data_IF_970338690760
#
_entry.id   IF_970338690760
#
_cell.length_a   1.000
_cell.length_b   1.000
_cell.length_c   1.000
_cell.angle_alpha   90.00
_cell.angle_beta   90.00
_cell.angle_gamma   90.00
#
_symmetry.space_group_name_H-M   'P 1'
#
loop_
_entity.id
_entity.type
_entity.pdbx_description
1 polymer ?
#
# COMPACT_ATOMS: atom_id res chain seq x y z
N UNK A 1 79.71 19.89 -5.80
CA UNK A 1 79.37 18.73 -4.54
C UNK A 1 77.89 19.37 -4.34
N UNK A 2 76.70 18.99 -5.06
CA UNK A 2 75.43 19.08 -4.69
C UNK A 2 74.54 18.02 -5.80
N UNK A 3 74.79 17.12 -5.99
CA UNK A 3 74.13 16.36 -7.33
C UNK A 3 74.10 14.49 -6.57
N UNK A 4 74.83 14.46 -5.56
CA UNK A 4 74.41 12.64 -5.18
C UNK A 4 73.32 12.71 -3.99
N UNK A 5 72.95 14.10 -3.30
CA UNK A 5 72.04 13.29 -2.69
C UNK A 5 70.37 13.23 -3.23
N UNK A 6 70.33 13.60 -4.12
CA UNK A 6 68.29 13.81 -4.92
C UNK A 6 68.08 12.21 -5.27
N UNK A 7 69.46 11.64 -5.41
CA UNK A 7 69.18 10.32 -5.94
C UNK A 7 68.46 9.18 -4.82
N UNK A 8 69.38 9.55 -3.82
CA UNK A 8 68.66 8.37 -2.65
C UNK A 8 66.92 8.44 -1.58
N UNK A 9 66.31 9.58 -2.26
CA UNK A 9 65.48 10.03 -1.53
C UNK A 9 63.96 9.44 -2.43
N UNK A 10 64.14 8.91 -3.88
CA UNK A 10 63.00 8.48 -4.53
C UNK A 10 63.36 6.86 -4.97
N UNK A 11 64.49 5.93 -4.30
CA UNK A 11 63.97 4.58 -4.37
C UNK A 11 63.45 4.26 -3.22
N UNK A 12 63.35 4.96 -1.87
CA UNK A 12 62.31 4.34 -0.93
C UNK A 12 61.36 4.91 -1.04
N UNK A 13 60.46 5.75 -2.00
CA UNK A 13 58.90 5.95 -2.50
C UNK A 13 58.22 5.04 -3.15
N UNK A 14 59.23 4.54 -3.99
CA UNK A 14 58.40 3.52 -4.90
C UNK A 14 58.74 1.50 -4.49
N UNK A 15 59.35 1.68 -3.38
CA UNK A 15 59.06 0.21 -1.99
C UNK A 15 58.07 0.35 -1.83
N UNK A 16 57.80 1.54 -0.92
CA UNK A 16 56.61 1.70 0.05
C UNK A 16 55.37 1.73 -1.28
N UNK A 17 54.81 2.06 -1.93
CA UNK A 17 53.66 2.19 -2.39
C UNK A 17 53.72 1.29 -3.14
N UNK A 18 54.32 -0.21 -3.76
CA UNK A 18 54.19 -1.17 -3.97
C UNK A 18 53.79 -2.37 -2.92
N UNK A 19 54.37 -2.10 -1.62
CA UNK A 19 53.93 -3.04 -0.23
C UNK A 19 52.23 -2.56 -0.33
N UNK A 20 52.02 -1.16 0.06
CA UNK A 20 50.31 -0.96 0.23
C UNK A 20 49.23 -1.41 -0.56
N UNK A 21 50.31 -1.53 -1.89
CA UNK A 21 48.96 -2.19 -2.99
C UNK A 21 48.50 -3.39 -3.04
N UNK A 22 49.75 -4.00 -2.50
CA UNK A 22 49.59 -5.72 -2.55
C UNK A 22 48.81 -6.08 -1.07
N UNK A 23 48.76 -5.36 -0.06
CA UNK A 23 48.02 -5.54 0.99
C UNK A 23 46.65 -4.94 0.93
N UNK A 24 46.23 -4.27 0.38
CA UNK A 24 45.06 -3.77 -0.40
C UNK A 24 43.87 -5.05 -1.29
N UNK A 25 45.01 -5.41 -2.07
CA UNK A 25 44.03 -7.10 -3.07
C UNK A 25 44.21 -8.11 -2.14
N UNK A 26 45.26 -8.09 -1.08
CA UNK A 26 44.57 -9.33 -0.37
C UNK A 26 43.22 -9.15 0.83
N UNK A 27 42.84 -8.06 0.90
CA UNK A 27 41.49 -7.80 1.90
C UNK A 27 40.51 -7.67 1.16
N UNK A 28 40.29 -7.37 -0.21
CA UNK A 28 39.49 -7.29 -1.00
C UNK A 28 39.16 -9.17 -1.27
N UNK A 29 39.80 -10.02 -1.12
CA UNK A 29 39.21 -11.24 -1.20
C UNK A 29 38.31 -12.39 -0.68
N UNK A 30 38.35 -11.55 0.87
CA UNK A 30 37.94 -12.40 1.99
C UNK A 30 36.71 -11.74 2.77
N UNK A 31 35.97 -10.96 1.35
CA UNK A 31 34.96 -9.83 1.80
C UNK A 31 33.31 -10.89 0.97
N UNK A 32 33.50 -11.89 0.34
CA UNK A 32 32.27 -12.51 -0.19
C UNK A 32 31.74 -13.87 -0.13
N UNK A 33 31.62 -13.80 1.33
CA UNK A 33 30.56 -15.06 2.19
C UNK A 33 29.48 -14.25 2.92
N UNK A 34 29.07 -13.08 2.16
CA UNK A 34 27.63 -13.08 2.54
C UNK A 34 26.40 -13.97 2.12
N UNK A 35 26.68 -14.94 2.97
CA UNK A 35 25.21 -15.74 2.53
C UNK A 35 24.31 -15.31 2.09
N UNK A 36 24.05 -15.99 0.93
CA UNK A 36 23.10 -15.61 -0.26
C UNK A 36 22.00 -15.62 0.85
N UNK A 37 20.77 -15.22 1.13
CA UNK A 37 19.63 -14.99 1.96
C UNK A 37 18.80 -16.22 1.12
N UNK A 38 18.68 -17.69 2.29
CA UNK A 38 18.39 -18.42 1.94
C UNK A 38 17.15 -18.40 1.07
N UNK A 39 17.19 -19.94 -0.41
CA UNK A 39 16.49 -19.37 -1.35
C UNK A 39 15.13 -19.85 -0.47
N UNK A 40 13.59 -19.04 -0.26
CA UNK A 40 12.54 -19.35 0.41
C UNK A 40 11.67 -20.95 0.05
N UNK A 41 11.80 -21.99 0.81
CA UNK A 41 11.33 -23.30 0.48
C UNK A 41 10.69 -23.29 -0.93
N UNK A 42 10.48 -24.10 -1.70
CA UNK A 42 9.09 -23.87 -3.07
C UNK A 42 8.26 -23.95 -2.82
N UNK A 43 7.43 -22.94 -3.12
CA UNK A 43 5.74 -23.10 -3.05
C UNK A 43 4.74 -23.98 -3.38
N UNK A 44 4.11 -24.55 -3.06
CA UNK A 44 2.91 -24.99 -4.00
C UNK A 44 2.81 -24.17 -5.29
N UNK A 45 2.48 -24.49 -6.71
CA UNK A 45 2.36 -23.93 -7.44
C UNK A 45 1.03 -22.85 -7.38
N UNK A 46 1.75 -21.82 -7.52
CA UNK A 46 0.51 -20.59 -7.93
C UNK A 46 -0.56 -21.25 -8.64
N UNK A 47 -2.17 -20.74 -8.70
CA UNK A 47 -2.98 -20.70 -9.74
C UNK A 47 -2.93 -20.20 -10.63
N UNK A 48 -3.09 -20.38 -11.56
CA UNK A 48 -2.54 -19.97 -12.98
C UNK A 48 -3.15 -18.55 -13.65
N UNK A 49 -2.41 -17.97 -13.98
CA UNK A 49 -2.64 -16.72 -13.98
C UNK A 49 -3.42 -15.97 -15.07
N UNK A 50 -4.51 -15.54 -14.40
CA UNK A 50 -5.40 -15.35 -15.86
C UNK A 50 -5.08 -14.23 -17.18
N UNK A 51 -5.90 -14.84 -18.42
CA UNK A 51 -5.37 -14.29 -19.46
C UNK A 51 -5.56 -12.89 -19.55
N UNK A 52 -4.57 -11.91 -20.48
CA UNK A 52 -4.95 -10.85 -20.00
C UNK A 52 -6.48 -10.67 -20.63
N UNK A 53 -7.29 -9.59 -19.65
CA UNK A 53 -8.75 -9.19 -20.07
C UNK A 53 -8.59 -7.85 -20.96
N UNK A 54 -9.88 -8.00 -21.80
CA UNK A 54 -10.07 -6.81 -22.08
C UNK A 54 -10.64 -5.97 -21.15
N UNK A 55 -11.52 -4.76 -20.90
CA UNK A 55 -12.43 -3.77 -20.42
C UNK A 55 -13.20 -4.99 -20.24
N UNK A 56 -13.86 -5.32 -18.67
CA UNK A 56 -14.61 -6.06 -18.10
C UNK A 56 -15.91 -6.19 -18.05
N UNK A 57 -16.61 -6.99 -18.90
CA UNK A 57 -18.11 -7.16 -19.43
C UNK A 57 -18.80 -7.09 -18.00
N UNK A 58 -20.34 -6.94 -18.24
CA UNK A 58 -20.99 -7.36 -16.61
C UNK A 58 -20.81 -8.72 -16.89
N UNK A 59 -20.94 -8.92 -15.50
CA UNK A 59 -21.18 -10.54 -14.97
C UNK A 59 -21.83 -11.30 -15.53
N UNK A 60 -22.22 -12.69 -15.55
CA UNK A 60 -22.84 -13.11 -16.25
C UNK A 60 -24.50 -12.96 -15.13
N UNK A 61 -25.49 -13.21 -15.93
CA UNK A 61 -26.85 -12.85 -15.32
C UNK A 61 -27.76 -14.15 -14.51
N UNK A 62 -26.79 -15.17 -13.86
CA UNK A 62 -26.84 -16.32 -13.36
C UNK A 62 -27.34 -16.10 -11.82
N UNK A 63 -27.43 -16.80 -10.62
CA UNK A 63 -28.00 -16.41 -8.94
C UNK A 63 -26.27 -16.50 -8.36
N UNK A 64 -25.26 -16.56 -8.90
CA UNK A 64 -24.26 -16.45 -8.33
C UNK A 64 -23.67 -15.25 -8.12
N UNK A 65 -23.02 -15.26 -7.22
CA UNK A 65 -22.45 -13.67 -6.69
C UNK A 65 -21.38 -13.10 -7.70
N UNK A 66 -21.51 -12.00 -8.31
CA UNK A 66 -20.97 -11.21 -9.53
C UNK A 66 -19.16 -11.63 -9.03
N UNK A 67 -18.23 -12.04 -10.24
CA UNK A 67 -17.93 -12.32 -10.15
C UNK A 67 -16.58 -11.25 -10.62
N UNK A 68 -15.63 -10.48 -9.83
CA UNK A 68 -15.08 -9.56 -10.73
C UNK A 68 -13.85 -9.72 -11.62
N UNK A 69 -13.75 -9.24 -12.42
CA UNK A 69 -12.63 -9.32 -13.41
C UNK A 69 -11.10 -8.25 -13.28
N UNK A 70 -10.22 -9.05 -13.36
CA UNK A 70 -9.07 -8.44 -13.05
C UNK A 70 -9.08 -6.81 -13.58
N UNK A 71 -8.27 -5.79 -12.85
CA UNK A 71 -7.92 -4.54 -13.35
C UNK A 71 -6.78 -4.51 -14.50
N UNK A 72 -6.09 -5.32 -13.85
CA UNK A 72 -4.73 -5.60 -14.87
C UNK A 72 -4.44 -6.85 -15.12
N UNK A 73 -3.91 -7.03 -15.94
CA UNK A 73 -3.71 -8.32 -16.93
C UNK A 73 -2.71 -9.26 -15.48
N UNK A 74 -2.85 -10.39 -15.17
CA UNK A 74 -2.54 -11.19 -14.56
C UNK A 74 -2.58 -10.69 -12.99
N UNK A 75 -3.74 -10.33 -12.88
CA UNK A 75 -4.24 -10.21 -11.38
C UNK A 75 -4.96 -11.51 -11.11
N UNK A 76 -5.24 -11.97 -10.10
CA UNK A 76 -6.02 -12.61 -9.37
C UNK A 76 -6.89 -12.25 -8.24
N UNK A 77 -7.98 -12.48 -8.60
CA UNK A 77 -9.41 -11.95 -7.96
C UNK A 77 -9.56 -12.73 -7.46
N UNK A 78 -10.04 -12.56 -5.75
CA UNK A 78 -10.41 -13.09 -4.55
C UNK A 78 -11.27 -12.35 -4.20
N UNK A 79 -12.92 -13.09 -3.75
CA UNK A 79 -13.67 -12.37 -3.17
C UNK A 79 -13.53 -12.08 -1.83
N UNK A 80 -13.89 -11.04 -0.52
CA UNK A 80 -13.35 -11.26 0.44
C UNK A 80 -13.84 -11.91 1.46
N UNK A 81 -15.32 -12.52 1.37
CA UNK A 81 -16.51 -13.03 2.07
C UNK A 81 -16.85 -13.82 1.17
N UNK A 82 -17.58 -15.15 1.67
CA UNK A 82 -18.16 -16.18 1.18
C UNK A 82 -19.53 -15.35 0.88
N UNK A 83 -20.69 -15.73 -0.37
CA UNK A 83 -21.57 -15.50 -0.53
C UNK A 83 -22.51 -14.98 0.56
N UNK A 84 -22.80 -15.89 1.57
CA UNK A 84 -23.47 -16.36 2.30
C UNK A 84 -23.31 -15.45 3.65
N UNK A 85 -22.46 -14.83 3.75
CA UNK A 85 -21.37 -13.86 5.09
C UNK A 85 -22.37 -12.90 5.30
N UNK A 86 -22.80 -12.67 6.56
CA UNK A 86 -23.86 -11.86 7.43
C UNK A 86 -22.94 -10.09 7.02
N UNK A 87 -22.07 -10.34 6.17
CA UNK A 87 -20.94 -8.50 5.99
C UNK A 87 -21.34 -8.69 4.51
N UNK A 88 -22.47 -9.44 3.81
CA UNK A 88 -23.16 -9.11 2.64
C UNK A 88 -24.41 -8.74 2.36
N UNK A 89 -24.67 -7.39 1.61
CA UNK A 89 -25.85 -7.80 1.16
C UNK A 89 -26.31 -8.69 0.15
N UNK A 90 -27.02 -9.95 0.65
CA UNK A 90 -27.07 -10.79 -0.13
C UNK A 90 -27.97 -11.05 -1.72
N UNK A 91 -28.66 -9.92 -1.42
CA UNK A 91 -29.69 -8.86 -2.76
C UNK A 91 -29.00 -8.71 -3.62
N UNK A 92 -27.68 -7.67 -3.21
CA UNK A 92 -26.91 -6.89 -4.07
C UNK A 92 -25.62 -7.72 -4.76
N UNK A 93 -25.10 -8.95 -3.69
CA UNK A 93 -24.06 -9.51 -4.47
C UNK A 93 -23.89 -10.01 -6.12
N UNK A 94 -25.14 -9.85 -6.86
CA UNK A 94 -24.98 -10.22 -7.82
C UNK A 94 -24.61 -8.90 -9.00
N UNK A 95 -24.93 -7.80 -8.53
CA UNK A 95 -24.87 -7.04 -9.21
C UNK A 95 -23.61 -6.24 -9.79
N UNK A 96 -23.59 -6.19 -11.09
CA UNK A 96 -22.09 -5.70 -11.74
C UNK A 96 -21.38 -4.73 -11.54
N UNK A 97 -20.15 -4.34 -10.82
CA UNK A 97 -19.28 -3.27 -10.85
C UNK A 97 -19.61 -2.36 -11.93
N UNK A 98 -19.46 -1.61 -11.90
CA UNK A 98 -19.40 -0.45 -12.95
C UNK A 98 -18.32 0.40 -13.03
N UNK A 99 -16.87 0.03 -14.20
CA UNK A 99 -16.06 0.77 -14.35
C UNK A 99 -16.37 1.96 -15.39
N UNK A 100 -15.53 2.87 -14.64
CA UNK A 100 -14.85 4.20 -15.37
C UNK A 100 -13.62 3.94 -16.18
N UNK A 101 -13.74 4.38 -17.55
CA UNK A 101 -12.57 4.75 -18.71
C UNK A 101 -11.73 5.67 -18.77
N UNK A 102 -10.64 5.30 -18.29
CA UNK A 102 -9.70 6.74 -18.37
C UNK A 102 -9.69 7.22 -20.02
N UNK A 103 -10.17 8.39 -20.03
CA UNK A 103 -10.13 9.40 -21.45
C UNK A 103 -9.16 9.41 -22.14
N UNK A 104 -8.08 9.54 -21.77
CA UNK A 104 -6.80 9.93 -21.87
C UNK A 104 -5.87 8.78 -22.32
N UNK A 105 -6.06 7.31 -21.69
CA UNK A 105 -5.44 6.14 -21.82
C UNK A 105 -6.51 5.12 -22.25
N UNK A 106 -6.17 4.75 -23.58
CA UNK A 106 -7.61 3.70 -23.86
C UNK A 106 -7.10 2.37 -23.38
N UNK A 107 -8.25 1.92 -22.90
CA UNK A 107 -8.23 0.65 -22.17
C UNK A 107 -7.57 0.17 -20.61
N UNK A 108 -7.54 1.59 -19.71
CA UNK A 108 -7.11 2.38 -18.79
C UNK A 108 -8.58 2.12 -18.13
N UNK A 109 -8.30 1.36 -16.77
CA UNK A 109 -9.58 1.83 -15.79
C UNK A 109 -9.52 2.51 -15.23
N UNK A 110 -10.50 3.57 -14.82
CA UNK A 110 -9.32 4.94 -13.90
C UNK A 110 -10.33 4.20 -12.81
N UNK A 111 -11.13 4.42 -12.57
CA UNK A 111 -11.98 4.07 -11.16
C UNK A 111 -13.62 2.66 -11.72
N UNK A 112 -13.78 2.26 -10.26
CA UNK A 112 -14.90 1.61 -10.16
C UNK A 112 -16.22 2.23 -8.60
N UNK A 113 -17.29 1.62 -9.32
CA UNK A 113 -18.42 1.66 -8.50
C UNK A 113 -19.46 0.59 -8.81
N UNK A 114 -20.43 0.68 -7.68
CA UNK A 114 -21.74 -0.77 -7.64
C UNK A 114 -20.48 -1.46 -6.81
N UNK A 115 -20.05 -1.62 -6.14
CA UNK A 115 -18.94 -2.55 -5.46
C UNK A 115 -19.56 -3.44 -4.37
N UNK A 116 -20.67 -4.50 -4.78
CA UNK A 116 -21.14 -5.30 -3.32
C UNK A 116 -20.84 -6.76 -3.57
N UNK A 117 -19.70 -7.39 -3.87
CA UNK A 117 -19.23 -8.43 -3.39
C UNK A 117 -17.59 -7.66 -3.44
N UNK A 118 -16.87 -7.31 -2.66
CA UNK A 118 -16.03 -6.89 -2.36
C UNK A 118 -14.82 -7.70 -2.50
N UNK A 119 -13.85 -7.44 -3.02
CA UNK A 119 -12.46 -8.56 -3.35
C UNK A 119 -11.19 -7.97 -3.30
N UNK A 120 -10.37 -8.85 -3.01
CA UNK A 120 -9.23 -8.34 -3.21
C UNK A 120 -8.48 -8.65 -4.69
N UNK A 121 -7.47 -7.94 -5.59
CA UNK A 121 -6.96 -8.27 -7.21
C UNK A 121 -5.32 -8.49 -6.23
N UNK A 122 -4.76 -9.40 -6.67
CA UNK A 122 -3.73 -10.16 -6.37
C UNK A 122 -2.62 -10.06 -7.09
N UNK A 123 -1.01 -8.88 -7.44
CA UNK A 123 -0.40 -8.95 -8.01
C UNK A 123 0.93 -9.27 -7.45
N UNK A 124 1.63 -10.43 -8.03
CA UNK A 124 2.62 -11.44 -6.87
C UNK A 124 4.22 -11.10 -7.58
N UNK A 125 5.49 -11.24 -7.14
CA UNK A 125 6.80 -10.39 -7.92
C UNK A 125 7.01 -12.17 -7.77
N UNK A 126 7.29 -12.41 -8.86
CA UNK A 126 7.75 -13.93 -9.62
C UNK A 126 9.33 -14.10 -8.30
N UNK A 127 9.84 -14.93 -8.34
CA UNK A 127 10.95 -15.76 -8.61
C UNK A 127 12.01 -14.78 -7.02
N UNK A 128 13.30 -14.77 -7.37
CA UNK A 128 14.51 -13.93 -6.44
C UNK A 128 13.90 -12.51 -6.66
N UNK A 129 13.59 -11.74 -6.94
CA UNK A 129 12.69 -10.40 -6.98
C UNK A 129 11.90 -10.20 -5.94
N UNK A 130 11.29 -11.39 -5.20
CA UNK A 130 10.51 -11.43 -4.09
C UNK A 130 10.91 -10.73 -2.54
N UNK A 131 10.42 -10.13 -1.78
CA UNK A 131 11.32 -9.51 -0.59
C UNK A 131 10.39 -9.99 0.47
N UNK A 132 9.50 -10.68 -0.06
CA UNK A 132 7.96 -11.35 1.42
C UNK A 132 7.09 -10.18 1.11
N UNK A 133 7.56 -8.89 1.17
CA UNK A 133 6.29 -7.65 1.44
C UNK A 133 5.42 -7.99 0.47
N UNK A 134 4.24 -7.33 1.50
CA UNK A 134 2.87 -7.14 0.40
C UNK A 134 2.71 -5.70 1.06
N UNK A 135 1.55 -5.19 0.13
CA UNK A 135 1.07 -3.71 0.29
C UNK A 135 -0.55 -3.64 -0.69
N UNK A 136 -1.37 -3.77 0.66
CA UNK A 136 -3.01 -3.65 0.13
C UNK A 136 -3.24 -2.07 -0.45
N UNK A 137 -3.94 -1.62 -0.97
CA UNK A 137 -3.68 -0.46 -1.94
C UNK A 137 -5.71 0.10 -1.78
N UNK A 138 -5.69 0.90 -0.98
CA UNK A 138 -6.57 1.13 -0.60
C UNK A 138 -7.22 2.57 -1.40
N UNK A 139 -7.65 2.15 -2.74
CA UNK A 139 -7.63 3.55 -3.24
C UNK A 139 -8.83 4.76 -2.38
N UNK A 140 -8.92 5.87 -2.96
CA UNK A 140 -9.60 6.87 -2.64
C UNK A 140 -10.81 7.71 -3.46
N UNK A 141 -11.43 8.33 -3.89
CA UNK A 141 -12.41 8.49 -4.43
C UNK A 141 -13.90 9.15 -3.52
N UNK A 142 -13.56 9.80 -2.16
CA UNK A 142 -14.41 10.25 -1.74
C UNK A 142 -15.74 8.90 -1.22
N UNK A 143 -15.59 8.46 -1.09
CA UNK A 143 -16.41 7.40 -0.63
C UNK A 143 -17.79 7.47 -1.72
N UNK A 144 -17.32 7.72 -3.18
CA UNK A 144 -18.33 7.43 -4.03
C UNK A 144 -17.47 7.26 -5.35
N UNK A 145 -16.34 6.81 -5.25
CA UNK A 145 -15.94 6.15 -6.28
C UNK A 145 -14.29 5.43 -5.79
N UNK A 146 -13.92 4.42 -6.32
CA UNK A 146 -13.12 3.87 -6.21
C UNK A 146 -11.87 3.74 -7.25
N UNK A 147 -10.91 5.25 -7.57
CA UNK A 147 -10.12 5.69 -7.87
C UNK A 147 -8.79 4.67 -8.44
N UNK A 148 -9.24 3.48 -8.48
CA UNK A 148 -8.37 2.38 -8.75
C UNK A 148 -6.73 2.38 -9.83
N UNK A 149 -7.48 3.46 -10.97
CA UNK A 149 -6.36 3.52 -11.98
C UNK A 149 -5.35 4.24 -11.05
N UNK A 150 -5.41 5.50 -10.40
CA UNK A 150 -4.06 6.11 -10.25
C UNK A 150 -3.44 5.70 -9.06
N UNK A 151 -4.37 5.23 -7.86
CA UNK A 151 -4.19 5.31 -6.69
C UNK A 151 -3.94 3.66 -6.10
N UNK A 152 -3.94 2.62 -7.28
CA UNK A 152 -3.67 0.92 -7.28
C UNK A 152 -2.90 0.73 -8.65
N UNK A 153 -3.54 0.63 -9.69
CA UNK A 153 -3.19 0.07 -10.88
C UNK A 153 -1.86 0.80 -10.77
N UNK A 154 -1.61 1.82 -11.35
CA UNK A 154 -0.45 2.41 -11.18
C UNK A 154 1.09 2.06 -10.56
N UNK A 155 0.69 1.93 -8.64
CA UNK A 155 1.66 1.40 -8.18
C UNK A 155 1.74 0.13 -8.51
N UNK A 156 1.47 -0.76 -8.64
CA UNK A 156 1.66 -3.01 -9.32
C UNK A 156 3.34 -2.39 -9.94
N UNK A 157 3.14 -1.87 -11.02
CA UNK A 157 4.85 -1.79 -11.63
C UNK A 157 5.93 -1.24 -10.90
N UNK A 158 5.37 -0.44 -10.17
CA UNK A 158 6.33 0.56 -8.85
C UNK A 158 6.45 -0.11 -7.85
N UNK A 159 5.81 -1.03 -7.16
CA UNK A 159 6.26 -1.87 -6.35
C UNK A 159 6.97 -3.11 -6.62
N UNK A 160 6.63 -4.09 -7.95
CA UNK A 160 7.46 -5.01 -8.00
C UNK A 160 8.69 -4.78 -8.47
N UNK A 161 8.85 -3.45 -8.78
CA UNK A 161 10.71 -3.22 -9.10
C UNK A 161 11.53 -3.44 -8.06
N UNK A 162 10.85 -3.17 -6.82
CA UNK A 162 11.30 -2.89 -5.54
C UNK A 162 10.77 -4.41 -5.17
N UNK A 163 10.29 -5.41 -5.42
CA UNK A 163 10.29 -7.03 -4.99
C UNK A 163 8.88 -6.98 -4.01
N UNK A 164 7.87 -6.00 -3.75
CA UNK A 164 6.64 -5.85 -2.70
C UNK A 164 5.71 -6.23 -3.98
N UNK A 165 4.94 -7.30 -2.92
CA UNK A 165 3.97 -7.79 -4.01
C UNK A 165 2.71 -6.68 -3.50
N UNK A 166 1.46 -6.67 -4.71
CA UNK A 166 0.46 -5.38 -4.45
C UNK A 166 -0.78 -6.27 -4.79
N UNK A 167 -1.37 -5.69 -3.50
CA UNK A 167 -2.86 -6.16 -3.53
C UNK A 167 -3.78 -4.99 -3.86
N UNK A 168 -4.81 -5.03 -4.90
CA UNK A 168 -5.57 -3.95 -5.01
C UNK A 168 -6.80 -4.14 -3.88
N UNK A 169 -7.78 -3.44 -3.53
CA UNK A 169 -8.70 -3.33 -2.77
C UNK A 169 -9.74 -3.10 -3.71
N UNK A 170 -10.79 -3.41 -3.46
CA UNK A 170 -12.32 -3.29 -3.75
C UNK A 170 -12.89 -3.04 -2.93
N UNK A 171 -12.82 -1.99 -2.01
CA UNK A 171 -13.82 -1.63 -1.22
C UNK A 171 -15.47 -1.71 -1.93
N UNK A 172 -16.10 -1.68 -0.72
CA UNK A 172 -17.66 -0.86 -0.83
C UNK A 172 -17.56 0.31 -0.28
N UNK A 173 -18.69 0.97 -1.01
CA UNK A 173 -18.70 2.68 -1.09
C UNK A 173 -19.90 3.28 -0.27
N UNK A 174 -19.73 4.30 0.41
CA UNK A 174 -21.15 5.11 0.73
C UNK A 174 -22.14 5.13 -0.16
N UNK A 175 -21.23 5.31 -1.18
CA UNK A 175 -22.99 5.74 -2.58
C UNK A 175 -23.40 4.87 -3.26
N UNK A 176 -23.26 3.45 -2.54
CA UNK A 176 -23.72 2.15 -2.73
C UNK A 176 -24.84 1.77 -1.90
N UNK A 177 -24.86 2.25 -0.86
CA UNK A 177 -25.23 2.31 0.64
C UNK A 177 -24.75 1.62 1.83
N UNK A 178 -23.38 1.17 1.50
CA UNK A 178 -22.34 1.15 2.79
C UNK A 178 -21.40 1.86 3.78
N UNK A 179 -21.53 1.87 4.89
CA UNK A 179 -21.31 2.70 5.63
C UNK A 179 -19.92 2.77 5.79
N UNK A 180 -19.15 4.13 5.79
CA UNK A 180 -17.75 3.97 5.15
C UNK A 180 -16.90 3.91 7.05
N UNK A 181 -17.37 3.90 7.96
CA UNK A 181 -16.99 3.87 9.23
C UNK A 181 -17.00 2.28 9.69
N UNK A 182 -17.68 1.11 8.97
CA UNK A 182 -17.46 0.13 9.36
C UNK A 182 -17.42 -0.82 7.95
N UNK A 183 -18.38 -1.08 7.16
CA UNK A 183 -18.32 -2.34 6.12
C UNK A 183 -17.15 -1.93 5.05
N UNK A 184 -17.18 -0.38 4.79
CA UNK A 184 -15.87 -0.34 4.09
C UNK A 184 -14.28 -0.32 4.83
N UNK A 185 -14.51 -0.21 6.11
CA UNK A 185 -13.29 -0.94 7.26
C UNK A 185 -12.98 -2.21 7.30
N UNK A 186 -14.15 -2.85 7.57
CA UNK A 186 -14.59 -4.13 7.73
C UNK A 186 -13.80 -5.07 6.61
N UNK A 187 -13.91 -4.50 5.19
CA UNK A 187 -13.48 -4.99 3.88
C UNK A 187 -11.72 -5.23 3.98
N UNK A 188 -11.48 -3.83 4.50
CA UNK A 188 -9.61 -3.44 4.74
C UNK A 188 -9.73 -4.88 5.80
N UNK A 189 -9.74 -4.75 6.90
CA UNK A 189 -9.37 -5.52 7.79
C UNK A 189 -9.21 -7.03 7.34
N UNK A 190 -10.37 -7.27 6.62
CA UNK A 190 -10.53 -9.00 5.97
C UNK A 190 -9.79 -9.06 4.90
N UNK A 191 -9.23 -8.07 4.09
CA UNK A 191 -8.37 -7.99 3.28
C UNK A 191 -6.60 -8.55 3.80
N UNK A 192 -6.72 -8.07 4.77
CA UNK A 192 -5.63 -8.21 5.68
C UNK A 192 -5.64 -9.47 6.21
N UNK A 193 -6.59 -10.14 6.39
CA UNK A 193 -6.87 -11.19 6.86
C UNK A 193 -6.62 -12.53 5.71
N UNK A 194 -7.15 -12.33 4.65
CA UNK A 194 -7.07 -13.10 3.52
C UNK A 194 -5.84 -13.11 3.08
N UNK A 195 -4.95 -12.14 3.04
CA UNK A 195 -3.91 -12.36 2.38
C UNK A 195 -2.39 -12.47 3.22
N UNK A 196 -2.91 -12.79 4.81
CA UNK A 196 -2.30 -13.58 5.81
C UNK A 196 -2.07 -14.64 5.42
N UNK A 197 -3.81 -15.36 5.44
CA UNK A 197 -3.99 -16.93 5.27
C UNK A 197 -3.20 -17.09 4.05
N UNK A 198 -3.26 -16.71 3.15
CA UNK A 198 -2.34 -17.45 1.83
C UNK A 198 -0.94 -16.80 1.75
N UNK A 199 -0.82 -16.25 2.90
CA UNK A 199 1.00 -15.61 2.70
C UNK A 199 1.73 -16.63 2.45
N UNK A 200 1.75 -18.46 2.35
CA UNK A 200 2.57 -19.36 2.27
C UNK A 200 2.62 -19.65 1.11
N UNK A 201 1.48 -19.68 0.26
CA UNK A 201 0.94 -19.70 -0.60
C UNK A 201 1.78 -18.97 -2.04
N UNK A 202 1.90 -17.62 -1.62
CA UNK A 202 2.01 -16.26 -2.86
C UNK A 202 3.38 -15.76 -2.34
N UNK A 203 4.34 -16.85 -1.48
CA UNK A 203 5.96 -16.48 -0.71
C UNK A 203 5.94 -14.80 -0.09
N UNK A 204 4.61 -14.36 0.70
CA UNK A 204 4.63 -13.48 1.62
C UNK A 204 5.18 -13.90 2.84
N UNK A 205 6.25 -12.58 3.28
CA UNK A 205 5.99 -13.16 4.88
C UNK A 205 4.80 -12.39 5.76
N UNK A 206 4.16 -13.16 6.15
CA UNK A 206 2.93 -13.06 7.32
C UNK A 206 3.01 -12.06 7.83
N UNK A 207 4.37 -11.71 8.72
CA UNK A 207 4.43 -10.29 9.64
C UNK A 207 5.20 -9.00 8.55
N UNK A 208 4.93 -9.36 7.18
CA UNK A 208 5.38 -8.04 6.11
C UNK A 208 4.31 -7.32 5.15
N UNK A 209 2.77 -7.64 6.06
CA UNK A 209 1.68 -7.21 5.08
C UNK A 209 1.30 -6.12 5.75
N UNK A 210 1.59 -5.07 4.92
CA UNK A 210 1.11 -3.81 4.72
C UNK A 210 -0.30 -3.12 4.24
N UNK A 211 -1.05 -2.17 4.81
CA UNK A 211 -2.07 -1.45 3.88
C UNK A 211 -1.62 0.23 3.40
N UNK A 212 -2.00 0.60 2.51
CA UNK A 212 -1.63 1.83 1.94
C UNK A 212 -2.94 2.50 1.64
N UNK A 213 -3.59 3.69 2.02
CA UNK A 213 -4.82 4.29 2.12
C UNK A 213 -4.59 5.19 1.44
N UNK A 214 -5.50 6.01 0.45
CA UNK A 214 -5.11 7.17 -0.09
C UNK A 214 -6.71 7.70 0.25
N UNK A 215 -6.65 9.37 0.18
CA UNK A 215 -7.24 9.91 0.55
C UNK A 215 -8.38 9.46 1.42
N UNK A 216 -9.70 9.06 1.07
CA UNK A 216 -10.90 7.90 1.51
C UNK A 216 -10.46 7.27 2.01
N UNK A 217 -9.52 6.38 1.19
CA UNK A 217 -8.77 4.93 1.39
C UNK A 217 -8.18 4.67 2.66
N UNK A 218 -7.63 6.27 2.97
CA UNK A 218 -6.86 6.53 4.44
C UNK A 218 -7.61 6.11 5.52
N UNK A 219 -9.22 6.26 5.15
CA UNK A 219 -9.80 6.38 6.40
C UNK A 219 -10.50 4.93 6.75
N UNK A 220 -9.47 4.20 6.15
CA UNK A 220 -9.82 2.80 5.90
C UNK A 220 -8.46 2.36 6.57
N UNK A 221 -7.60 2.76 6.04
CA UNK A 221 -6.47 2.12 6.60
C UNK A 221 -6.05 3.01 8.06
N UNK A 222 -6.36 4.21 8.50
CA UNK A 222 -5.91 4.28 9.71
C UNK A 222 -6.89 3.42 11.03
N UNK A 223 -8.25 3.04 11.05
CA UNK A 223 -9.13 2.52 11.86
C UNK A 223 -8.45 1.19 11.36
N UNK A 224 -7.89 0.78 10.45
CA UNK A 224 -7.43 -0.72 10.65
C UNK A 224 -6.25 -0.73 11.31
N UNK A 225 -5.39 0.27 11.20
CA UNK A 225 -4.30 -0.05 12.39
C UNK A 225 -4.78 0.08 13.92
N UNK A 226 -6.01 0.68 14.47
CA UNK A 226 -6.21 0.86 15.44
C UNK A 226 -7.55 -0.07 16.72
N UNK A 227 -8.43 -0.38 15.43
CA UNK A 227 -9.30 -1.30 15.64
C UNK A 227 -9.39 -2.68 15.43
N UNK A 228 -8.14 -3.22 14.73
CA UNK A 228 -8.01 -4.97 14.56
C UNK A 228 -8.49 -5.92 15.52
N UNK A 229 -7.93 -5.27 17.27
CA UNK A 229 -8.37 -6.63 18.11
C UNK A 229 -10.15 -6.88 18.36
N UNK A 230 -10.67 -5.84 17.71
CA UNK A 230 -11.98 -5.43 17.68
C UNK A 230 -12.60 -6.73 16.75
N UNK A 231 -12.45 -6.56 15.21
CA UNK A 231 -12.12 -7.26 14.38
C UNK A 231 -12.44 -8.65 14.53
N UNK A 232 -10.94 -8.73 15.21
CA UNK A 232 -10.95 -10.47 14.98
C UNK A 232 -11.28 -10.85 16.27
N UNK A 233 -11.28 -10.81 17.61
CA UNK A 233 -12.67 -11.06 18.20
C UNK A 233 -14.34 -11.14 17.99
N UNK A 234 -14.47 -10.46 16.79
CA UNK A 234 -15.76 -10.60 16.29
C UNK A 234 -16.12 -11.94 15.41
N UNK A 235 -14.57 -11.72 14.80
CA UNK A 235 -14.37 -12.97 13.56
C UNK A 235 -13.80 -14.29 13.72
N UNK A 236 -13.38 -14.62 15.40
CA UNK A 236 -12.88 -15.59 15.92
C UNK A 236 -13.91 -17.02 16.06
N UNK A 237 -15.00 -17.08 15.11
CA UNK A 237 -15.34 -18.37 15.11
C UNK A 237 -14.66 -19.87 14.53
N UNK A 238 -14.98 -20.98 15.40
CA UNK A 238 -14.25 -21.86 14.90
C UNK A 238 -14.61 -21.92 13.33
N UNK A 239 -15.97 -21.91 12.55
CA UNK A 239 -16.47 -22.28 11.45
C UNK A 239 -15.47 -21.63 10.50
N UNK A 240 -14.89 -20.48 11.00
CA UNK A 240 -14.67 -19.25 10.09
C UNK A 240 -13.03 -20.26 9.17
N UNK A 241 -12.96 -20.39 8.14
CA UNK A 241 -11.39 -20.43 8.04
C UNK A 241 -10.61 -19.21 8.42
N UNK A 242 -10.68 -17.95 8.36
CA UNK A 242 -9.79 -17.29 8.82
C UNK A 242 -9.99 -17.41 10.71
N UNK A 243 -10.32 -17.94 11.53
CA UNK A 243 -10.56 -17.69 12.50
C UNK A 243 -9.18 -18.12 13.15
N UNK A 244 -8.51 -17.19 13.99
CA UNK A 244 -7.15 -16.83 14.65
C UNK A 244 -6.03 -16.12 13.85
N UNK A 245 -6.58 -15.56 12.79
CA UNK A 245 -5.27 -14.90 11.52
C UNK A 245 -6.23 -13.82 11.86
N UNK A 246 -4.80 -12.73 12.37
CA UNK A 246 -5.06 -11.28 12.70
C UNK A 246 -5.11 -10.68 11.42
N UNK A 247 -5.93 -9.33 11.67
CA UNK A 247 -6.38 -8.22 10.42
C UNK A 247 -5.30 -7.42 10.85
N UNK A 248 -4.59 -7.49 11.86
CA UNK A 248 -3.67 -6.13 12.48
C UNK A 248 -2.48 -6.24 11.00
N UNK A 249 -2.69 -4.60 10.35
CA UNK A 249 -1.39 -4.69 9.12
C UNK A 249 -0.34 -4.66 10.02
N UNK A 250 1.16 -4.90 9.35
CA UNK A 250 2.41 -4.70 9.57
C UNK A 250 3.01 -3.52 9.65
N UNK A 251 2.62 -2.83 9.30
CA UNK A 251 3.27 -1.33 8.43
C UNK A 251 1.79 -0.68 8.08
N UNK A 252 1.77 0.80 7.85
CA UNK A 252 0.27 1.63 7.54
C UNK A 252 0.96 2.61 6.38
N UNK A 253 0.93 2.82 5.37
CA UNK A 253 0.50 4.55 4.48
C UNK A 253 -0.31 4.47 4.24
N UNK A 254 -0.53 6.46 4.70
CA UNK A 254 -1.58 7.21 5.06
C UNK A 254 -1.32 8.69 3.84
N UNK A 255 -2.00 8.45 3.23
CA UNK A 255 -1.56 9.10 1.91
C UNK A 255 -3.02 10.35 1.68
N UNK A 256 -2.00 11.66 1.87
CA UNK A 256 -3.25 12.65 1.77
C UNK A 256 -4.55 11.96 2.43
N UNK A 257 -4.98 11.82 3.70
CA UNK A 257 -5.74 11.36 4.51
C UNK A 257 -7.08 12.16 4.24
N UNK A 258 -8.25 11.21 3.94
CA UNK A 258 -9.05 12.22 4.57
C UNK A 258 -9.17 12.69 5.80
N UNK A 259 -10.74 12.69 6.91
CA UNK A 259 -10.69 12.87 8.05
C UNK A 259 -9.96 12.03 8.94
N UNK A 260 -9.13 12.64 9.99
CA UNK A 260 -8.38 11.38 10.89
C UNK A 260 -9.35 11.09 12.35
N UNK A 261 -9.04 9.55 12.15
CA UNK A 261 -10.46 8.77 13.24
C UNK A 261 -10.34 9.64 15.01
N UNK A 262 -9.06 10.84 14.67
CA UNK A 262 -8.75 11.50 16.29
C UNK A 262 -9.02 12.85 16.02
N UNK A 263 -9.55 13.67 14.45
CA UNK A 263 -10.31 14.83 14.23
C UNK A 263 -11.35 15.37 14.67
N UNK A 264 -11.26 16.45 15.53
CA UNK A 264 -11.83 16.56 16.75
C UNK A 264 -13.67 16.98 16.07
N UNK A 265 -14.28 16.02 16.82
CA UNK A 265 -15.94 16.22 17.10
C UNK A 265 -16.54 17.76 16.31
N UNK A 266 -17.03 17.87 15.10
CA UNK A 266 -17.78 19.06 14.92
C UNK A 266 -19.11 19.17 15.87
N UNK A 267 -19.04 19.45 17.13
CA UNK A 267 -20.65 19.68 17.98
C UNK A 267 -20.05 19.86 19.15
N UNK A 268 -21.58 20.10 20.19
CA UNK A 268 -21.42 20.19 21.09
C UNK A 268 -20.80 19.42 22.67
N UNK A 269 -20.97 17.94 21.84
CA UNK A 269 -20.71 16.39 22.92
C UNK A 269 -19.59 15.64 21.77
N UNK A 270 -18.63 16.16 21.14
CA UNK A 270 -17.85 15.03 20.02
C UNK A 270 -17.92 13.69 20.97
N UNK A 271 -17.48 13.14 19.91
CA UNK A 271 -17.72 11.75 20.42
C UNK A 271 -16.15 11.44 20.66
N UNK A 272 -15.66 10.45 22.23
CA UNK A 272 -14.02 10.44 22.70
C UNK A 272 -13.37 10.22 21.44
N UNK A 273 -11.73 10.25 21.31
CA UNK A 273 -10.84 9.95 20.33
C UNK A 273 -11.08 8.27 20.76
N UNK A 274 -10.80 7.67 19.51
CA UNK A 274 -10.62 6.03 19.65
C UNK A 274 -9.07 5.90 20.41
N UNK A 275 -9.19 4.73 21.40
CA UNK A 275 -8.00 4.86 22.12
C UNK A 275 -7.25 3.82 21.12
N UNK A 276 -5.81 4.28 21.12
CA UNK A 276 -4.57 3.49 20.11
C UNK A 276 -4.09 2.46 21.17
N UNK A 277 -4.23 0.92 20.51
CA UNK A 277 -3.57 -0.29 21.01
C UNK A 277 -2.08 -0.05 21.00
N UNK A 278 -1.54 -0.38 22.10
CA UNK A 278 -0.03 -0.35 22.27
C UNK A 278 1.04 -1.02 21.17
N UNK A 279 0.06 -2.56 20.50
CA UNK A 279 0.71 -3.08 19.02
C UNK A 279 0.31 -2.26 18.43
N UNK A 280 -0.21 -1.05 18.28
CA UNK A 280 -0.94 -0.06 16.61
C UNK A 280 0.75 -0.25 15.58
N UNK A 281 0.74 -0.70 14.86
CA UNK A 281 2.14 -1.13 13.29
C UNK A 281 2.32 0.62 13.55
N UNK A 282 3.40 0.42 13.05
CA UNK A 282 4.08 1.80 12.31
C UNK A 282 3.52 2.52 11.35
N UNK A 283 3.29 4.09 10.77
CA UNK A 283 2.79 4.51 9.96
C UNK A 283 3.54 5.08 9.60
N UNK A 284 3.46 5.83 7.77
CA UNK A 284 4.54 6.38 7.04
C UNK A 284 3.12 7.28 7.14
N UNK A 285 3.24 8.95 6.69
CA UNK A 285 2.29 9.53 6.17
C UNK A 285 2.52 10.78 5.56
N UNK A 286 1.83 11.30 4.33
CA UNK A 286 2.68 12.01 3.75
C UNK A 286 1.11 12.86 2.50
N UNK A 287 1.33 14.11 2.81
CA UNK A 287 0.31 14.85 2.02
C UNK A 287 0.98 16.42 1.47
N UNK A 288 0.39 16.79 0.67
CA UNK A 288 0.59 18.56 0.43
C UNK A 288 0.37 19.42 1.50
N UNK A 289 1.29 20.22 1.42
CA UNK A 289 0.63 21.60 2.18
C UNK A 289 -0.10 22.39 2.16
N UNK A 290 0.70 22.95 0.88
CA UNK A 290 0.29 24.36 0.35
C UNK A 290 -0.96 23.32 -0.80
N UNK A 291 -2.52 24.31 -1.14
CA UNK A 291 -3.38 23.16 -2.18
C UNK A 291 -4.04 22.62 -1.58
N UNK A 292 -3.65 21.45 -0.27
CA UNK A 292 -4.19 20.89 0.11
C UNK A 292 -4.25 20.82 1.82
N UNK A 293 -4.33 22.16 2.06
CA UNK A 293 -4.51 22.30 3.70
C UNK A 293 -5.33 21.23 4.93
N UNK A 294 -6.16 21.03 4.27
CA UNK A 294 -7.49 20.27 5.16
C UNK A 294 -6.84 19.13 5.34
N UNK A 295 -6.74 17.80 4.50
CA UNK A 295 -5.53 16.63 4.33
C UNK A 295 -4.55 16.90 5.12
N UNK A 296 -3.38 17.71 5.03
CA UNK A 296 -2.52 17.83 6.13
C UNK A 296 -2.85 18.25 7.41
N UNK A 297 -3.46 19.02 7.92
CA UNK A 297 -4.34 19.23 9.16
C UNK A 297 -4.85 17.60 9.81
N UNK A 298 -5.38 16.76 9.01
CA UNK A 298 -5.89 15.53 9.61
C UNK A 298 -4.38 14.55 9.54
N UNK A 299 -3.89 14.87 8.06
CA UNK A 299 -2.87 14.14 8.84
C UNK A 299 -1.62 14.19 10.31
N UNK A 300 -1.43 15.58 9.85
CA UNK A 300 -0.75 16.12 11.48
C UNK A 300 -1.66 15.61 12.52
N UNK A 301 -3.19 15.60 12.79
CA UNK A 301 -3.98 14.85 13.73
C UNK A 301 -3.57 13.85 14.13
N UNK A 302 -3.48 12.61 13.25
CA UNK A 302 -3.35 11.29 13.16
C UNK A 302 -1.63 10.98 13.73
N UNK A 303 -0.95 11.85 12.88
CA UNK A 303 0.60 11.57 13.45
C UNK A 303 1.15 12.21 15.23
N UNK A 304 0.43 13.36 15.34
CA UNK A 304 0.44 13.52 16.73
C UNK A 304 0.02 12.55 17.47
N UNK A 305 -1.05 11.78 17.40
CA UNK A 305 -1.99 11.45 17.85
C UNK A 305 -0.90 9.64 18.08
N UNK A 306 -0.58 9.23 17.14
CA UNK A 306 0.63 7.91 17.06
C UNK A 306 1.42 8.45 17.71
N UNK A 307 2.05 9.97 17.72
CA UNK A 307 3.32 9.81 18.53
C UNK A 307 3.20 10.09 20.19
N UNK A 308 2.42 10.97 20.42
CA UNK A 308 1.92 11.05 22.17
C UNK A 308 1.18 9.21 22.72
N UNK A 309 0.69 8.50 21.69
CA UNK A 309 0.65 6.97 22.15
C UNK A 309 1.76 6.22 22.44
N UNK A 310 3.38 6.68 21.75
CA UNK A 310 4.41 6.24 21.63
C UNK A 310 4.55 4.81 20.53
N UNK A 311 3.65 4.92 19.70
CA UNK A 311 3.94 4.18 18.25
C UNK A 311 5.26 4.47 17.62
N UNK A 312 5.85 3.31 17.33
CA UNK A 312 7.26 3.41 17.01
C UNK A 312 7.13 3.42 15.93
N UNK A 313 8.50 3.97 15.23
CA UNK A 313 8.94 4.39 13.45
C UNK A 313 7.28 4.79 12.86
N UNK A 314 7.07 6.26 13.44
CA UNK A 314 5.95 6.78 12.71
C UNK A 314 6.56 7.85 12.12
N UNK A 315 6.76 7.91 10.60
CA UNK A 315 6.78 9.21 10.23
C UNK A 315 5.98 10.02 8.99
N UNK A 316 6.24 11.41 9.06
CA UNK A 316 5.47 12.35 8.48
C UNK A 316 6.14 13.58 7.44
N UNK A 317 5.71 13.41 6.31
CA UNK A 317 6.21 14.41 5.14
C UNK A 317 5.28 15.46 5.23
N UNK A 318 5.32 16.00 4.96
CA UNK A 318 4.03 17.28 4.68
C UNK A 318 4.98 18.43 3.81
N UNK A 319 4.84 17.99 2.01
CA UNK A 319 5.56 19.10 1.30
C UNK A 319 4.62 20.25 0.75
N UNK A 320 5.53 21.37 0.80
CA UNK A 320 5.58 22.96 0.61
C UNK A 320 3.82 22.65 -0.27
N UNK A 321 4.31 22.46 -1.51
CA UNK A 321 3.35 22.62 -2.78
C UNK A 321 2.56 21.32 -2.95
N UNK A 322 1.28 21.32 -3.91
CA UNK A 322 1.15 20.28 -3.97
C UNK A 322 -0.66 20.44 -3.90
N UNK A 323 -1.44 19.45 -4.35
CA UNK A 323 -2.74 19.45 -4.57
C UNK A 323 -3.28 18.02 -4.64
N UNK A 324 -4.66 17.94 -3.96
CA UNK A 324 -5.66 17.03 -3.71
C UNK A 324 -5.88 16.32 -5.10
N UNK A 325 -5.17 15.33 -5.36
CA UNK A 325 -5.90 14.42 -6.87
C UNK A 325 -7.05 14.78 -7.38
N UNK A 326 -7.49 15.46 -8.38
CA UNK A 326 -9.23 15.57 -8.84
C UNK A 326 -9.15 17.01 -8.39
N UNK A 327 -8.50 17.90 -7.49
CA UNK A 327 -8.80 19.45 -7.82
C UNK A 327 -8.59 20.06 -8.58
N UNK A 328 -9.51 20.88 -8.48
CA UNK A 328 -9.07 22.43 -9.27
C UNK A 328 -8.06 22.79 -9.37
N UNK A 329 -7.31 23.14 -10.11
CA UNK A 329 -5.92 24.38 -9.53
C UNK A 329 -6.33 25.13 -10.77
N UNK A 330 -5.41 26.48 -9.87
CA UNK A 330 -5.55 27.41 -11.08
C UNK A 330 -5.41 27.34 -12.30
N UNK A 331 -5.76 28.49 -13.24
CA UNK A 331 -5.59 27.85 -14.93
C UNK A 331 -3.96 28.23 -15.29
N UNK A 332 -3.13 28.54 -13.80
CA UNK A 332 -1.72 28.70 -14.52
C UNK A 332 -1.03 27.67 -13.62
N UNK A 333 -1.16 26.38 -12.54
CA UNK A 333 -0.77 25.44 -12.27
C UNK A 333 -1.34 24.03 -12.97
N UNK A 334 -0.13 23.20 -12.76
CA UNK A 334 -0.23 22.21 -13.29
C UNK A 334 -1.56 20.93 -12.69
N UNK A 335 -2.27 20.28 -13.21
CA UNK A 335 -3.29 19.17 -12.12
C UNK A 335 -1.93 18.24 -11.22
N UNK A 336 -2.20 18.28 -10.19
CA UNK A 336 -2.05 17.57 -9.06
C UNK A 336 -2.60 16.04 -9.59
N UNK A 337 -1.69 14.92 -9.36
CA UNK A 337 -1.98 13.63 -9.24
C UNK A 337 -1.86 12.13 -8.24
N UNK A 338 -1.31 13.36 -7.41
CA UNK A 338 -0.75 12.72 -5.84
C UNK A 338 -0.07 11.48 -5.90
N UNK A 339 -0.09 10.78 -6.98
CA UNK A 339 0.64 9.69 -7.37
C UNK A 339 1.91 9.33 -7.85
N UNK A 340 2.90 8.49 -8.32
CA UNK A 340 4.05 7.83 -8.87
C UNK A 340 5.07 9.34 -9.07
N UNK A 341 3.90 9.48 -10.22
CA UNK A 341 5.04 11.06 -10.94
C UNK A 341 3.80 11.95 -11.21
N UNK A 342 3.50 12.74 -10.11
CA UNK A 342 3.18 14.08 -10.09
C UNK A 342 4.27 15.29 -10.52
N UNK A 343 4.07 15.00 -11.89
CA UNK A 343 4.94 15.73 -13.05
C UNK A 343 5.01 17.62 -12.54
N UNK A 344 3.62 18.08 -11.85
CA UNK A 344 3.22 19.20 -11.56
C UNK A 344 3.82 19.49 -10.59
N UNK A 345 4.20 18.79 -9.80
CA UNK A 345 5.05 18.85 -8.00
C UNK A 345 6.32 17.92 -7.96
N UNK A 346 6.31 18.24 -8.57
CA UNK A 346 7.84 17.09 -8.51
C UNK A 346 8.46 16.79 -7.29
N UNK A 347 8.16 17.66 -6.11
CA UNK A 347 9.12 17.00 -4.75
C UNK A 347 8.39 16.45 -4.05
N UNK A 348 6.39 17.00 -4.39
CA UNK A 348 5.69 16.15 -3.82
C UNK A 348 5.45 14.60 -4.51
N UNK A 349 5.91 14.14 -5.68
CA UNK A 349 6.03 13.23 -6.43
C UNK A 349 6.83 12.13 -5.92
N UNK A 350 8.22 12.56 -4.78
CA UNK A 350 8.84 12.15 -4.46
C UNK A 350 8.73 10.90 -3.20
N UNK A 351 7.21 11.43 -2.54
CA UNK A 351 7.03 11.00 -1.49
C UNK A 351 7.02 9.13 -2.01
N UNK A 352 7.08 8.55 -2.90
CA UNK A 352 7.28 7.04 -3.09
C UNK A 352 7.87 6.55 -2.58
N UNK A 353 9.13 6.84 -3.33
CA UNK A 353 10.98 6.79 -3.50
C UNK A 353 10.95 6.98 -1.25
N UNK A 354 10.71 7.63 -0.60
CA UNK A 354 10.26 7.61 0.18
C UNK A 354 9.69 6.67 1.66
N UNK A 355 8.87 6.35 0.52
CA UNK A 355 8.14 5.69 1.46
C UNK A 355 8.72 3.96 1.60
N UNK A 356 9.51 3.46 0.20
CA UNK A 356 9.98 2.46 0.24
C UNK A 356 11.46 2.19 0.88
N UNK A 357 12.54 3.31 0.81
CA UNK A 357 13.30 3.74 2.16
C UNK A 357 13.13 3.22 3.24
N UNK A 358 11.87 4.25 3.94
CA UNK A 358 11.33 3.68 5.02
C UNK A 358 10.44 2.03 5.50
#
# INVERSE_FOLDING_TARGET
MKTETIAKKNLFRGALASLLLATLAANIAVAQDASQPAIAPAHAPLPPIPAPMNVPKPGPTNDDAYAPQPILPGGIVIPLFPPDSHYLNTNRIREAEVYNMDRAVPGRISSIVNIHNPSIEVHLVDGNLNTGAAVILAAGGGHNTLNVGGESADFVPYFFNYGINTIILRNRLRRDGYNPKTDEVYDAQQAIRLVRAHAAQWRIDPNKIGIMGFSAGAELAMPAAIAFDDFDKNNNDPSDPLAGISSRPDFVGVIYPGPSPFAAGRGANPAPAPAIPKNTPPSFITCAGWGDRGHAVWANEYFTAMLNAGVPNVEMHIYARGHHPGDQVGPDEPPSTGGLTDRGFIEYGTWPNRFIDW
#
